data_IF_271576464748
#
_entry.id   IF_271576464748
#
_cell.length_a   1.000
_cell.length_b   1.000
_cell.length_c   1.000
_cell.angle_alpha   90.00
_cell.angle_beta   90.00
_cell.angle_gamma   90.00
#
_symmetry.space_group_name_H-M   'P 1'
#
loop_
_entity.id
_entity.type
_entity.pdbx_description
1 polymer ?
#
# COMPACT_ATOMS: atom_id res chain seq x y z
N UNK A 1 12.50 58.90 19.80
CA UNK A 1 11.43 57.63 20.18
C UNK A 1 11.60 56.47 19.50
N UNK A 2 11.09 56.46 17.98
CA UNK A 2 10.93 55.50 16.97
C UNK A 2 12.84 54.91 16.66
N UNK A 3 13.44 56.24 16.31
CA UNK A 3 14.43 55.86 16.08
C UNK A 3 15.82 55.73 16.96
N UNK A 4 15.45 55.56 18.36
CA UNK A 4 16.07 54.68 19.52
C UNK A 4 15.88 53.17 19.51
N UNK A 5 14.80 52.91 19.42
CA UNK A 5 14.12 51.76 19.42
C UNK A 5 14.78 50.78 18.07
N UNK A 6 14.58 51.46 17.06
CA UNK A 6 15.69 50.34 15.45
C UNK A 6 17.23 50.38 16.09
N UNK A 7 18.00 51.13 16.54
CA UNK A 7 19.26 50.55 17.18
C UNK A 7 19.22 49.93 18.33
N UNK A 8 18.49 49.67 18.94
CA UNK A 8 18.44 48.46 20.02
C UNK A 8 18.27 47.23 19.81
N UNK A 9 17.33 46.91 18.42
CA UNK A 9 17.30 46.37 17.71
C UNK A 9 18.29 45.19 16.72
N UNK A 10 18.79 46.47 16.18
CA UNK A 10 19.95 45.56 15.40
C UNK A 10 21.59 44.99 16.27
N UNK A 11 21.13 45.95 17.72
CA UNK A 11 22.31 45.60 18.64
C UNK A 11 22.39 44.17 18.84
N UNK A 12 20.93 43.77 19.28
CA UNK A 12 20.69 42.39 19.71
C UNK A 12 20.72 41.70 18.70
N UNK A 13 20.87 41.82 17.40
CA UNK A 13 21.08 40.66 16.57
C UNK A 13 22.60 40.60 15.88
N UNK A 14 23.35 42.08 16.20
CA UNK A 14 25.09 41.57 15.89
C UNK A 14 25.42 40.63 17.35
N UNK A 15 25.01 40.46 18.42
CA UNK A 15 25.39 39.75 19.58
C UNK A 15 24.78 38.35 19.40
N UNK A 16 23.93 38.74 18.57
CA UNK A 16 23.93 36.75 18.64
C UNK A 16 24.44 35.94 17.66
N UNK A 17 25.09 36.69 16.74
CA UNK A 17 25.89 35.81 15.59
C UNK A 17 27.25 35.74 16.33
N UNK A 18 28.10 36.20 17.14
CA UNK A 18 28.85 36.14 17.53
C UNK A 18 29.17 34.80 18.68
N UNK A 19 28.13 34.77 19.15
CA UNK A 19 27.85 33.66 20.18
C UNK A 19 27.82 32.33 19.16
N UNK A 20 27.78 32.30 18.05
CA UNK A 20 28.03 30.30 17.28
C UNK A 20 29.14 30.02 16.94
N UNK A 21 29.78 31.11 16.90
CA UNK A 21 31.41 30.91 16.36
C UNK A 21 32.61 30.82 17.36
N UNK A 22 31.90 30.41 18.73
CA UNK A 22 33.40 30.80 19.49
C UNK A 22 33.58 29.11 20.22
N UNK A 23 33.14 27.92 20.29
CA UNK A 23 33.16 26.64 20.52
C UNK A 23 33.42 25.70 19.74
N UNK A 24 34.21 25.72 19.03
CA UNK A 24 35.52 25.13 18.00
C UNK A 24 36.61 24.70 19.26
N UNK A 25 36.53 23.48 19.79
CA UNK A 25 37.32 22.86 20.44
C UNK A 25 37.52 22.07 22.05
N UNK A 26 36.96 20.76 21.81
CA UNK A 26 37.34 19.63 22.86
C UNK A 26 38.34 18.29 21.87
N UNK A 27 39.51 18.30 22.15
CA UNK A 27 40.40 16.94 22.02
C UNK A 27 40.07 15.87 22.96
N UNK A 28 39.43 14.57 22.72
CA UNK A 28 40.04 13.15 22.62
C UNK A 28 40.17 12.82 24.11
N UNK A 29 39.31 11.62 24.63
CA UNK A 29 39.32 10.68 25.59
C UNK A 29 39.30 9.45 24.93
N UNK A 30 40.26 8.59 24.96
CA UNK A 30 40.16 7.21 23.97
C UNK A 30 39.64 5.97 25.25
N UNK A 31 39.25 5.18 24.53
CA UNK A 31 38.97 3.93 25.18
C UNK A 31 37.53 3.29 25.76
N UNK A 32 36.74 2.31 25.26
CA UNK A 32 36.62 0.93 24.85
C UNK A 32 35.57 0.96 24.00
N UNK A 33 35.87 0.99 22.86
CA UNK A 33 35.23 0.09 21.65
C UNK A 33 35.11 -1.61 21.83
N UNK A 34 34.33 -1.74 22.38
CA UNK A 34 34.02 -3.20 22.46
C UNK A 34 32.96 -3.45 20.67
N UNK A 35 33.81 -3.62 19.65
CA UNK A 35 33.37 -4.25 18.89
C UNK A 35 32.41 -5.42 18.91
N UNK A 36 31.32 -5.39 19.04
CA UNK A 36 30.46 -6.61 19.12
C UNK A 36 29.90 -6.87 17.28
N UNK A 37 31.13 -7.90 16.80
CA UNK A 37 31.11 -8.34 15.62
C UNK A 37 29.86 -9.22 15.26
N UNK A 38 28.43 -8.55 15.42
CA UNK A 38 27.07 -8.71 14.92
C UNK A 38 27.14 -8.28 13.61
N UNK A 39 27.72 -9.15 12.10
CA UNK A 39 27.31 -8.52 11.13
C UNK A 39 25.64 -8.10 11.03
N UNK A 40 25.25 -7.20 10.52
CA UNK A 40 24.22 -6.36 11.39
C UNK A 40 23.10 -6.46 9.99
N UNK A 41 23.57 -7.33 9.39
CA UNK A 41 22.76 -8.07 8.06
C UNK A 41 21.75 -8.79 8.77
N UNK A 42 20.52 -9.01 8.80
CA UNK A 42 19.35 -9.58 8.97
C UNK A 42 19.45 -11.00 8.78
N UNK A 43 19.36 -11.82 9.24
CA UNK A 43 19.28 -13.32 8.24
C UNK A 43 18.78 -13.43 6.97
N UNK A 44 19.69 -13.30 5.69
CA UNK A 44 18.10 -13.46 4.61
C UNK A 44 17.59 -14.54 4.45
N UNK A 45 16.18 -14.32 5.49
CA UNK A 45 15.61 -15.57 5.11
C UNK A 45 14.99 -15.61 3.87
N UNK A 46 15.39 -16.88 2.93
CA UNK A 46 14.93 -17.32 1.79
C UNK A 46 13.56 -16.74 1.82
N UNK A 47 13.12 -16.04 0.85
CA UNK A 47 12.14 -15.77 0.51
C UNK A 47 11.14 -16.87 0.78
N UNK A 48 10.41 -17.23 1.47
CA UNK A 48 9.77 -18.55 1.21
C UNK A 48 8.99 -18.29 -0.29
N UNK A 49 8.94 -18.99 -1.51
CA UNK A 49 7.86 -18.98 -2.30
C UNK A 49 6.67 -18.69 -2.20
N UNK A 50 6.17 -17.85 -2.75
CA UNK A 50 5.01 -17.24 -2.98
C UNK A 50 3.64 -18.60 -2.45
N UNK A 51 2.67 -17.97 -1.10
CA UNK A 51 1.91 -19.51 -0.81
C UNK A 51 0.94 -19.66 -2.32
N UNK A 52 1.18 -20.64 -2.67
CA UNK A 52 0.46 -21.03 -3.73
C UNK A 52 -1.17 -21.07 -3.97
N UNK A 53 -1.92 -20.18 -4.67
CA UNK A 53 -3.22 -19.84 -4.70
C UNK A 53 -4.00 -21.26 -4.25
N UNK A 54 -4.67 -21.18 -3.16
CA UNK A 54 -5.72 -22.29 -3.15
C UNK A 54 -7.27 -22.13 -3.66
N UNK A 55 -7.31 -21.25 -4.03
CA UNK A 55 -8.41 -20.35 -4.36
C UNK A 55 -8.48 -20.44 -5.83
N UNK A 56 -9.79 -20.88 -5.94
CA UNK A 56 -9.73 -20.09 -7.82
C UNK A 56 -10.89 -19.44 -7.71
N UNK A 57 -10.44 -18.02 -8.75
CA UNK A 57 -11.45 -17.20 -9.08
C UNK A 57 -11.79 -17.21 -10.71
N UNK A 58 -13.08 -17.88 -10.66
CA UNK A 58 -13.47 -17.03 -11.85
C UNK A 58 -15.00 -15.88 -12.01
N UNK A 59 -14.82 -15.27 -13.07
CA UNK A 59 -15.11 -14.03 -13.35
C UNK A 59 -14.83 -13.97 -15.03
N UNK A 60 -16.04 -13.47 -15.56
CA UNK A 60 -16.40 -13.33 -17.10
C UNK A 60 -17.00 -12.03 -17.45
N UNK A 61 -16.28 -11.07 -18.02
CA UNK A 61 -17.21 -9.77 -18.48
C UNK A 61 -18.78 -9.32 -18.75
N UNK A 62 -18.76 -10.87 -19.87
CA UNK A 62 -20.15 -11.25 -19.67
C UNK A 62 -21.02 -11.04 -19.30
N UNK A 63 -20.36 -11.53 -17.56
CA UNK A 63 -22.05 -11.86 -16.66
C UNK A 63 -22.53 -10.49 -16.43
N UNK A 64 -21.82 -9.36 -16.56
CA UNK A 64 -21.86 -7.66 -16.64
C UNK A 64 -23.31 -8.03 -17.48
N UNK A 65 -23.55 -8.46 -18.72
CA UNK A 65 -24.16 -7.79 -19.96
C UNK A 65 -25.73 -8.50 -19.52
N UNK A 66 -25.59 -9.45 -18.09
CA UNK A 66 -27.07 -9.61 -17.31
C UNK A 66 -27.63 -8.17 -16.97
N UNK A 67 -28.69 -8.20 -17.66
CA UNK A 67 -29.38 -6.78 -17.14
C UNK A 67 -31.43 -6.86 -17.47
N UNK A 68 -31.60 -5.99 -16.66
CA UNK A 68 -32.98 -5.67 -17.12
C UNK A 68 -33.28 -4.91 -18.34
N UNK A 69 -33.74 -4.96 -19.30
CA UNK A 69 -33.58 -4.28 -19.86
C UNK A 69 -35.09 -2.79 -19.71
N UNK A 70 -35.93 -3.48 -19.23
CA UNK A 70 -37.35 -2.51 -18.94
C UNK A 70 -38.03 -2.12 -17.47
N UNK A 71 -37.04 -2.51 -16.68
CA UNK A 71 -37.28 -2.02 -15.10
C UNK A 71 -35.66 -1.85 -14.87
N UNK A 72 -34.86 -0.69 -14.73
CA UNK A 72 -34.00 0.11 -13.67
C UNK A 72 -33.76 0.10 -12.92
N UNK A 73 -34.80 -0.58 -12.31
CA UNK A 73 -34.74 -0.63 -10.26
C UNK A 73 -34.89 -2.25 -10.17
N UNK A 74 -34.23 -2.68 -10.96
CA UNK A 74 -34.66 -4.53 -11.06
C UNK A 74 -33.20 -4.84 -9.90
N UNK A 75 -33.78 -5.79 -9.23
CA UNK A 75 -32.09 -6.56 -7.97
C UNK A 75 -31.36 -6.98 -8.70
N UNK A 76 -31.37 -8.00 -9.73
CA UNK A 76 -29.92 -8.21 -10.54
C UNK A 76 -29.77 -7.29 -11.52
N UNK A 77 -28.89 -6.83 -11.33
CA UNK A 77 -28.37 -6.02 -12.01
C UNK A 77 -26.66 -5.86 -12.20
N UNK A 78 -25.91 -5.86 -13.27
CA UNK A 78 -24.39 -6.21 -13.31
C UNK A 78 -23.60 -5.69 -11.97
N UNK A 79 -23.86 -4.17 -11.20
CA UNK A 79 -23.73 -3.82 -10.29
C UNK A 79 -23.73 -4.92 -8.79
N UNK A 80 -24.15 -5.59 -8.83
CA UNK A 80 -23.45 -6.75 -8.06
C UNK A 80 -22.51 -7.63 -8.09
N UNK A 81 -22.19 -8.15 -9.34
CA UNK A 81 -21.02 -8.81 -10.04
C UNK A 81 -19.56 -7.33 -9.66
N UNK A 82 -20.00 -6.71 -10.48
CA UNK A 82 -18.88 -5.63 -10.74
C UNK A 82 -18.52 -4.73 -9.35
N UNK A 83 -19.11 -4.86 -8.58
CA UNK A 83 -18.98 -4.04 -7.05
C UNK A 83 -18.04 -5.54 -5.92
N UNK A 84 -18.47 -6.65 -6.06
CA UNK A 84 -18.11 -7.71 -5.43
C UNK A 84 -16.51 -7.99 -6.25
N UNK A 85 -16.61 -7.56 -7.23
CA UNK A 85 -15.60 -7.87 -7.99
C UNK A 85 -14.43 -7.03 -7.37
N UNK A 86 -14.77 -5.61 -7.66
CA UNK A 86 -14.05 -4.31 -7.71
C UNK A 86 -13.20 -4.34 -6.04
N UNK A 87 -14.45 -4.76 -4.78
CA UNK A 87 -13.95 -5.09 -3.09
C UNK A 87 -12.91 -6.51 -3.28
N UNK A 88 -13.41 -7.30 -3.54
CA UNK A 88 -12.30 -7.95 -4.04
C UNK A 88 -10.37 -8.08 -3.69
N UNK A 89 -10.49 -7.03 -5.22
CA UNK A 89 -9.16 -6.33 -5.57
C UNK A 89 -8.73 -5.03 -5.02
N UNK A 90 -9.63 -4.06 -4.03
CA UNK A 90 -9.44 -3.26 -3.00
C UNK A 90 -9.08 -3.81 -1.68
N UNK A 91 -9.23 -4.85 -1.26
CA UNK A 91 -8.87 -5.83 -0.67
C UNK A 91 -7.74 -7.04 -0.50
N UNK A 92 -7.37 -6.84 -1.90
CA UNK A 92 -5.86 -7.45 -2.24
C UNK A 92 -6.26 -9.38 -2.59
N UNK A 93 -7.67 -9.69 -2.19
CA UNK A 93 -7.98 -11.06 -2.23
C UNK A 93 -7.95 -11.39 -3.47
N UNK A 94 -8.26 -10.60 -4.58
CA UNK A 94 -8.61 -11.51 -5.85
C UNK A 94 -6.97 -11.46 -6.41
N UNK A 95 -6.26 -10.67 -6.30
CA UNK A 95 -4.22 -11.59 -6.60
C UNK A 95 -4.14 -12.62 -6.03
N UNK A 96 -4.58 -12.85 -4.33
CA UNK A 96 -3.93 -14.29 -4.06
C UNK A 96 -4.98 -15.17 -4.44
N UNK A 97 -5.63 -15.13 -5.19
CA UNK A 97 -6.30 -15.91 -6.00
C UNK A 97 -6.26 -16.82 -7.52
N UNK A 98 -6.00 -17.91 -7.65
CA UNK A 98 -6.13 -18.67 -9.14
C UNK A 98 -7.03 -17.83 -9.78
N UNK A 99 -6.60 -17.48 -11.07
CA UNK A 99 -7.74 -17.17 -12.07
C UNK A 99 -8.15 -18.14 -12.80
N UNK A 100 -9.08 -18.74 -12.41
CA UNK A 100 -9.74 -19.51 -13.64
C UNK A 100 -10.48 -19.22 -15.01
N UNK A 101 -9.94 -19.93 -15.93
CA UNK A 101 -11.22 -19.07 -17.03
C UNK A 101 -12.40 -19.55 -16.91
N UNK A 102 -13.24 -18.93 -17.91
CA UNK A 102 -14.98 -19.57 -17.71
C UNK A 102 -15.14 -20.74 -18.86
N UNK A 103 -15.83 -21.68 -18.77
CA UNK A 103 -15.85 -22.33 -19.63
C UNK A 103 -17.64 -22.12 -19.83
N UNK A 104 -18.30 -22.51 -21.05
CA UNK A 104 -19.64 -22.61 -21.53
C UNK A 104 -20.43 -23.90 -20.95
N UNK A 105 -21.48 -24.03 -20.80
CA UNK A 105 -21.63 -25.30 -20.06
C UNK A 105 -22.11 -26.12 -21.32
N UNK A 106 -21.67 -27.44 -21.41
CA UNK A 106 -22.25 -28.21 -23.10
C UNK A 106 -23.99 -28.22 -22.90
N UNK A 107 -24.45 -28.87 -23.96
CA UNK A 107 -25.88 -29.28 -24.18
C UNK A 107 -25.97 -30.68 -23.21
N UNK A 108 -24.93 -31.38 -23.42
CA UNK A 108 -25.33 -32.32 -22.11
C UNK A 108 -25.36 -32.26 -20.19
N UNK A 109 -24.38 -31.05 -20.02
CA UNK A 109 -24.41 -30.82 -18.80
C UNK A 109 -25.75 -29.89 -18.29
N UNK A 110 -26.43 -28.91 -19.41
CA UNK A 110 -27.78 -28.53 -19.05
C UNK A 110 -28.90 -29.45 -19.42
N UNK A 111 -28.45 -30.38 -20.15
CA UNK A 111 -29.51 -31.46 -19.70
C UNK A 111 -29.59 -32.63 -18.70
N UNK A 112 -28.60 -32.00 -17.51
CA UNK A 112 -28.83 -33.14 -16.99
C UNK A 112 -29.78 -32.45 -15.78
N UNK A 113 -30.17 -31.44 -15.81
CA UNK A 113 -31.26 -30.36 -15.00
C UNK A 113 -32.01 -29.88 -15.94
N UNK A 114 -32.46 -29.73 -17.28
CA UNK A 114 -33.10 -29.10 -17.90
C UNK A 114 -33.66 -29.82 -19.09
N UNK A 115 -34.73 -29.73 -19.47
CA UNK A 115 -35.71 -30.71 -20.83
C UNK A 115 -35.28 -29.94 -22.02
#
# INVERSE_FOLDING_TARGET
EEEEEEAEEEAEEEEAEDEAEAEAGVEEEDEDEEELEGDGNPPETPLEPPPRARVGLVYDPRMEEHRNTWDSQHPESPQRLSRVLQRLQELGLAQRCLRVPPKPATPRQLRACHT
#
